data_IF_191922966645
#
_entry.id   IF_191922966645
#
_cell.length_a   1.000
_cell.length_b   1.000
_cell.length_c   1.000
_cell.angle_alpha   90.00
_cell.angle_beta   90.00
_cell.angle_gamma   90.00
#
_symmetry.space_group_name_H-M   'P 1'
#
loop_
_entity.id
_entity.type
_entity.pdbx_description
1 polymer ?
#
# COMPACT_ATOMS: atom_id res chain seq x y z
N UNK A 1 13.16 6.42 -7.53
CA UNK A 1 11.93 4.91 -7.16
C UNK A 1 11.30 5.05 -8.76
N UNK A 2 11.16 3.31 -9.50
CA UNK A 2 10.75 3.36 -10.58
C UNK A 2 9.44 3.94 -10.79
N UNK A 3 9.12 4.77 -11.49
CA UNK A 3 7.45 5.19 -11.92
C UNK A 3 6.58 3.52 -12.53
N UNK A 4 5.56 3.59 -12.06
CA UNK A 4 4.87 2.48 -12.57
C UNK A 4 4.49 2.54 -14.10
N UNK A 5 4.71 1.65 -14.68
CA UNK A 5 4.59 1.73 -16.46
C UNK A 5 3.05 2.23 -16.66
N UNK A 6 2.36 1.48 -15.89
CA UNK A 6 1.01 2.14 -15.81
C UNK A 6 0.19 2.99 -15.60
N UNK A 7 1.08 4.08 -14.95
CA UNK A 7 1.20 5.09 -14.55
C UNK A 7 -0.35 5.80 -13.41
N UNK A 8 -0.89 6.70 -13.84
CA UNK A 8 -2.00 7.08 -13.10
C UNK A 8 -3.08 5.87 -13.05
N UNK A 9 -3.25 4.80 -13.66
CA UNK A 9 -4.07 3.64 -13.60
C UNK A 9 -3.78 2.37 -12.66
N UNK A 10 -2.37 2.11 -12.21
CA UNK A 10 -1.70 1.36 -10.93
C UNK A 10 -2.56 1.61 -10.06
N UNK A 11 -3.03 0.50 -9.51
CA UNK A 11 -3.43 0.36 -8.14
C UNK A 11 -2.38 0.14 -6.91
N UNK A 12 -1.33 0.41 -7.47
CA UNK A 12 -0.30 0.18 -6.44
C UNK A 12 0.49 1.98 -5.85
N UNK A 13 -0.56 2.78 -6.79
CA UNK A 13 0.06 4.01 -6.45
C UNK A 13 -1.05 4.63 -5.28
N UNK A 14 -0.12 5.04 -4.71
CA UNK A 14 -0.72 6.41 -3.28
C UNK A 14 -1.72 7.37 -3.88
N UNK A 15 -2.73 7.23 -2.53
CA UNK A 15 -3.96 7.95 -2.50
C UNK A 15 -3.64 8.91 -1.34
N UNK A 16 -4.02 10.85 -1.61
CA UNK A 16 -4.28 11.46 -0.58
C UNK A 16 -5.78 11.61 -0.38
N UNK A 17 -6.47 11.57 0.14
CA UNK A 17 -7.64 11.92 0.76
C UNK A 17 -7.55 13.64 1.33
N UNK A 18 -8.61 14.59 0.86
CA UNK A 18 -8.26 15.87 0.71
C UNK A 18 -9.98 15.82 1.62
N UNK A 19 -10.18 16.40 2.93
CA UNK A 19 -10.94 16.44 3.74
C UNK A 19 -11.56 17.97 3.68
N UNK A 20 -12.77 18.04 4.19
CA UNK A 20 -13.07 19.71 4.43
C UNK A 20 -12.77 19.67 5.90
N UNK A 21 -13.45 21.01 6.71
CA UNK A 21 -13.38 21.35 8.28
C UNK A 21 -14.04 20.32 9.25
N UNK A 22 -15.50 19.21 8.35
CA UNK A 22 -15.97 18.79 9.17
C UNK A 22 -15.68 17.16 9.15
N UNK A 23 -14.38 16.58 8.21
CA UNK A 23 -13.75 15.68 7.95
C UNK A 23 -14.42 14.92 7.07
N UNK A 24 -15.46 15.16 6.29
CA UNK A 24 -15.88 14.69 4.96
C UNK A 24 -15.11 14.82 3.83
N UNK A 25 -14.91 13.78 2.85
CA UNK A 25 -14.03 13.29 1.77
C UNK A 25 -14.49 14.42 0.73
N UNK A 26 -13.81 15.44 0.39
CA UNK A 26 -14.28 16.64 -0.79
C UNK A 26 -13.28 15.95 -2.17
N UNK A 27 -12.25 15.71 -2.12
CA UNK A 27 -11.58 15.07 -3.02
C UNK A 27 -10.54 13.72 -3.12
N UNK A 28 -10.03 12.76 -3.84
CA UNK A 28 -9.09 12.21 -3.83
C UNK A 28 -7.97 12.33 -4.68
N UNK A 29 -6.66 11.96 -4.65
CA UNK A 29 -5.50 12.64 -5.54
C UNK A 29 -4.94 11.39 -5.24
N UNK A 30 -4.50 10.57 -6.74
CA UNK A 30 -2.96 10.24 -6.67
C UNK A 30 -1.93 10.51 -6.34
N UNK A 31 -0.96 10.29 -5.87
CA UNK A 31 0.00 11.05 -5.34
C UNK A 31 1.49 9.96 -5.82
N UNK A 32 2.73 10.48 -5.77
CA UNK A 32 3.71 9.73 -5.68
C UNK A 32 4.35 9.31 -4.24
N UNK A 33 5.24 7.97 -4.11
CA UNK A 33 6.13 8.08 -2.77
C UNK A 33 6.93 9.33 -2.19
N UNK A 34 7.05 10.19 -3.20
CA UNK A 34 7.76 11.58 -2.58
C UNK A 34 6.88 12.55 -2.25
N UNK A 35 5.94 12.43 -3.10
CA UNK A 35 4.85 13.41 -2.72
C UNK A 35 4.25 13.37 -1.49
N UNK A 36 3.82 11.55 -0.66
CA UNK A 36 3.93 10.98 0.41
C UNK A 36 4.64 11.38 1.50
N UNK A 37 6.25 11.38 1.26
CA UNK A 37 6.63 11.14 2.24
C UNK A 37 7.02 12.80 2.80
N UNK A 38 6.87 14.00 1.40
CA UNK A 38 6.53 15.18 1.88
C UNK A 38 5.32 15.76 3.03
N UNK A 39 4.07 15.06 2.37
CA UNK A 39 2.95 15.60 3.21
C UNK A 39 2.73 14.42 4.81
N UNK A 40 3.73 13.44 4.77
CA UNK A 40 3.87 12.68 6.18
C UNK A 40 5.01 13.74 6.97
N UNK A 41 5.75 13.96 6.62
CA UNK A 41 7.31 15.04 6.85
C UNK A 41 8.27 13.34 7.08
N UNK A 42 8.07 12.44 6.91
CA UNK A 42 9.05 11.06 7.47
C UNK A 42 8.80 10.19 5.81
N UNK A 43 10.18 9.63 5.96
CA UNK A 43 10.37 8.32 4.87
C UNK A 43 9.37 7.44 5.26
N UNK A 44 8.54 6.84 4.05
CA UNK A 44 8.00 5.43 3.82
C UNK A 44 8.63 4.45 4.27
N UNK A 45 9.92 4.35 4.00
CA UNK A 45 10.61 3.05 4.75
C UNK A 45 10.10 2.83 5.98
N UNK A 46 10.84 4.28 7.03
CA UNK A 46 10.88 4.29 8.34
C UNK A 46 9.13 3.91 8.46
N UNK A 47 8.35 4.45 8.33
CA UNK A 47 7.08 4.19 8.39
C UNK A 47 6.70 2.52 8.59
N UNK A 48 6.92 2.39 7.57
CA UNK A 48 6.70 0.77 6.75
C UNK A 48 7.37 -0.22 7.68
N UNK A 49 8.88 0.29 8.00
CA UNK A 49 9.52 -0.96 8.92
C UNK A 49 9.19 -0.68 10.48
N UNK A 50 8.73 0.40 11.18
CA UNK A 50 7.72 0.38 12.38
C UNK A 50 6.93 -0.10 11.94
N UNK A 51 5.96 -0.41 11.48
CA UNK A 51 4.79 -1.23 11.27
C UNK A 51 4.98 -2.09 11.44
N UNK A 52 5.86 -2.83 10.52
CA UNK A 52 6.46 -4.33 10.74
C UNK A 52 6.78 -4.37 11.86
N UNK A 53 7.58 -3.88 12.67
CA UNK A 53 7.95 -3.97 14.20
C UNK A 53 6.86 -4.22 14.94
N UNK A 54 5.69 -3.42 14.86
CA UNK A 54 4.63 -3.55 16.12
C UNK A 54 3.84 -4.55 15.32
N UNK A 55 3.81 -5.12 14.06
CA UNK A 55 2.77 -6.35 13.49
C UNK A 55 3.96 -7.97 14.27
N UNK A 56 2.57 -8.45 14.90
CA UNK A 56 3.21 -9.61 15.96
C UNK A 56 3.09 -10.87 15.04
N UNK A 57 3.34 -11.10 13.69
CA UNK A 57 2.91 -11.89 12.54
C UNK A 57 3.60 -11.22 11.53
N UNK A 58 4.37 -11.89 10.51
CA UNK A 58 4.40 -12.27 9.20
C UNK A 58 2.98 -12.70 8.53
N UNK A 59 3.05 -12.14 6.98
CA UNK A 59 2.37 -12.42 6.06
C UNK A 59 2.14 -14.27 5.96
N UNK A 60 3.16 -14.40 5.99
CA UNK A 60 3.48 -16.15 5.99
C UNK A 60 3.06 -16.83 7.37
N UNK A 61 2.82 -16.21 8.64
CA UNK A 61 2.54 -16.76 9.73
C UNK A 61 1.10 -16.50 9.35
N UNK A 62 0.57 -15.51 9.48
CA UNK A 62 -0.86 -14.83 8.69
C UNK A 62 -1.86 -16.01 7.95
N UNK A 63 -1.15 -16.88 6.59
CA UNK A 63 -1.48 -17.78 5.28
C UNK A 63 -1.24 -18.99 6.06
N UNK A 64 -0.39 -19.15 6.81
CA UNK A 64 -0.14 -20.66 7.07
C UNK A 64 -1.31 -20.91 8.40
N UNK A 65 -1.97 -19.68 9.06
CA UNK A 65 -3.05 -19.51 10.21
C UNK A 65 -4.22 -19.79 9.09
N UNK A 66 -4.59 -19.16 8.20
CA UNK A 66 -5.82 -19.38 7.07
C UNK A 66 -5.66 -19.68 6.13
N UNK A 67 -5.95 -20.77 5.47
CA UNK A 67 -5.82 -21.47 4.33
C UNK A 67 -6.60 -20.36 3.78
N UNK A 68 -7.79 -20.49 3.64
CA UNK A 68 -8.80 -19.55 2.63
C UNK A 68 -8.27 -18.55 2.54
N UNK A 69 -7.40 -17.41 3.45
CA UNK A 69 -6.68 -16.76 3.02
C UNK A 69 -6.03 -17.03 1.93
N UNK A 70 -4.97 -17.54 2.47
CA UNK A 70 -3.75 -18.35 1.39
C UNK A 70 -4.18 -18.83 0.14
N UNK A 71 -5.44 -19.24 -0.47
CA UNK A 71 -5.63 -19.53 -1.55
C UNK A 71 -6.58 -18.30 -2.20
N UNK A 72 -7.00 -17.05 -1.62
CA UNK A 72 -6.98 -15.55 -2.24
C UNK A 72 -6.01 -15.08 -2.46
N UNK A 73 -4.64 -15.33 -1.88
CA UNK A 73 -3.19 -14.58 -2.18
C UNK A 73 -2.55 -15.22 -3.41
N UNK A 74 -3.17 -16.82 -3.09
CA UNK A 74 -2.42 -17.39 -4.33
C UNK A 74 -3.10 -17.27 -6.14
N UNK A 75 -4.48 -17.28 -5.53
CA UNK A 75 -5.45 -16.85 -7.30
C UNK A 75 -4.71 -15.84 -7.45
N UNK A 76 -4.63 -14.56 -6.75
CA UNK A 76 -3.42 -13.29 -7.49
C UNK A 76 -2.57 -13.10 -8.10
N UNK A 77 -1.81 -14.05 -7.86
CA UNK A 77 -0.49 -14.26 -8.20
C UNK A 77 -0.83 -14.55 -9.95
N UNK A 78 -0.47 -13.25 -10.65
CA UNK A 78 -0.55 -13.75 -12.21
C UNK A 78 0.91 -14.13 -12.34
N UNK A 79 0.39 -15.04 -12.93
CA UNK A 79 1.83 -15.63 -14.05
C UNK A 79 3.01 -14.76 -14.15
N UNK A 80 4.06 -14.64 -14.03
CA UNK A 80 5.41 -13.91 -14.76
C UNK A 80 5.02 -14.44 -15.75
N UNK A 81 5.44 -13.58 -17.27
CA UNK A 81 5.03 -14.05 -18.61
C UNK A 81 7.01 -14.63 -18.55
N UNK A 82 6.63 -15.82 -18.90
CA UNK A 82 7.91 -16.84 -19.69
C UNK A 82 8.63 -15.91 -20.78
#
# INVERSE_FOLDING_TARGET
MPVSEKGNADPAMLIADKLDVDGDLIDEKRITAETAELLLGRPLNELIAEGRAKTCFTVGQLLDSDPELAAKFRSHRTPAAS
#
